data_IF_223730447868
#
_entry.id   IF_223730447868
#
_cell.length_a   1.000
_cell.length_b   1.000
_cell.length_c   1.000
_cell.angle_alpha   90.00
_cell.angle_beta   90.00
_cell.angle_gamma   90.00
#
_symmetry.space_group_name_H-M   'P 1'
#
loop_
_entity.id
_entity.type
_entity.pdbx_description
1 polymer ?
#
# COMPACT_ATOMS: atom_id res chain seq x y z
N UNK A 1 24.73 -17.48 -13.11
CA UNK A 1 24.28 -18.33 -13.53
C UNK A 1 23.02 -18.29 -12.12
N UNK A 2 22.53 -18.07 -11.87
CA UNK A 2 21.14 -18.12 -11.59
C UNK A 2 20.08 -18.23 -11.50
N UNK A 3 19.66 -19.75 -12.27
CA UNK A 3 18.34 -19.59 -13.12
C UNK A 3 17.39 -21.00 -11.96
N UNK A 4 16.63 -19.92 -11.29
CA UNK A 4 15.77 -20.82 -10.18
C UNK A 4 14.39 -20.40 -10.49
N UNK A 5 13.91 -20.92 -11.79
CA UNK A 5 12.64 -21.04 -11.60
C UNK A 5 11.26 -19.60 -10.80
N UNK A 6 11.56 -18.61 -11.09
CA UNK A 6 10.44 -17.52 -10.74
C UNK A 6 9.77 -16.78 -12.03
N UNK A 7 10.07 -17.88 -12.87
CA UNK A 7 9.06 -17.06 -14.74
C UNK A 7 8.38 -16.63 -14.45
N UNK A 8 8.47 -15.56 -14.49
CA UNK A 8 7.12 -14.10 -14.68
C UNK A 8 5.68 -14.21 -14.31
N UNK A 9 5.75 -14.11 -13.04
CA UNK A 9 4.21 -12.67 -12.97
C UNK A 9 5.00 -11.72 -12.77
N UNK A 10 4.45 -10.91 -13.78
CA UNK A 10 4.44 -9.49 -13.62
C UNK A 10 3.89 -8.87 -12.38
N UNK A 11 4.38 -8.53 -11.61
CA UNK A 11 3.73 -8.17 -10.40
C UNK A 11 3.83 -6.39 -10.41
N UNK A 12 3.83 -5.70 -11.82
CA UNK A 12 3.74 -4.34 -11.76
C UNK A 12 2.59 -4.40 -12.05
N UNK A 13 1.54 -5.31 -12.17
CA UNK A 13 -0.01 -5.36 -12.65
C UNK A 13 -0.39 -5.28 -11.03
N UNK A 14 -0.19 -6.31 -10.29
CA UNK A 14 -0.85 -6.22 -9.16
C UNK A 14 -0.05 -5.08 -8.09
N UNK A 15 0.86 -4.49 -7.99
CA UNK A 15 1.89 -3.37 -7.19
C UNK A 15 0.79 -2.12 -7.82
N UNK A 16 0.63 -2.11 -9.21
CA UNK A 16 -0.48 -0.91 -9.95
C UNK A 16 -1.66 -1.16 -9.22
N UNK A 17 -2.60 -2.35 -8.98
CA UNK A 17 -3.67 -2.67 -7.87
C UNK A 17 -3.70 -2.21 -6.85
N UNK A 18 -2.43 -2.22 -5.82
CA UNK A 18 -2.15 -1.96 -4.76
C UNK A 18 -2.47 -0.23 -4.64
N UNK A 19 -1.55 -0.19 -5.39
CA UNK A 19 -1.40 1.78 -5.56
C UNK A 19 -2.76 2.80 -5.90
N UNK A 20 -3.72 1.94 -7.00
CA UNK A 20 -5.06 1.96 -7.10
C UNK A 20 -5.95 2.89 -5.73
N UNK A 21 -7.09 3.13 -6.24
CA UNK A 21 -8.20 3.88 -5.33
C UNK A 21 -8.89 2.48 -4.78
N UNK A 22 -8.98 1.63 -5.18
CA UNK A 22 -9.79 0.44 -5.41
C UNK A 22 -9.14 -0.25 -4.01
N UNK A 23 -7.44 0.06 -3.99
CA UNK A 23 -6.97 -1.08 -2.89
C UNK A 23 -6.69 -0.06 -1.67
N UNK A 24 -6.42 1.20 -2.00
CA UNK A 24 -5.76 1.99 -1.29
C UNK A 24 -5.67 3.42 -1.25
N UNK A 25 -5.96 4.64 0.24
CA UNK A 25 -6.13 5.89 -0.52
C UNK A 25 -4.83 6.60 0.23
N UNK A 26 -4.77 7.75 -0.20
CA UNK A 26 -3.65 8.47 0.46
C UNK A 26 -3.66 8.68 1.86
N UNK A 27 -2.64 8.47 2.41
CA UNK A 27 -2.36 8.70 4.21
C UNK A 27 -2.31 10.35 4.71
N UNK A 28 -3.81 10.86 4.62
CA UNK A 28 -3.63 12.08 4.97
C UNK A 28 -2.78 12.52 6.54
N UNK A 29 -3.14 11.81 7.39
CA UNK A 29 -2.30 11.77 8.47
C UNK A 29 -0.91 11.84 8.64
N UNK A 30 -0.40 11.18 7.70
CA UNK A 30 1.20 11.24 7.90
C UNK A 30 1.49 11.05 6.54
N UNK A 31 1.71 12.72 5.63
CA UNK A 31 1.90 13.09 4.69
C UNK A 31 3.99 13.30 4.55
N UNK A 32 4.43 12.06 5.15
CA UNK A 32 5.48 12.10 5.14
C UNK A 32 6.25 11.21 3.66
N UNK A 33 7.00 11.33 2.91
CA UNK A 33 7.19 10.34 2.04
C UNK A 33 8.12 9.56 2.58
N UNK A 34 7.99 8.25 2.14
CA UNK A 34 8.62 6.96 2.64
C UNK A 34 9.88 6.39 1.36
N UNK A 35 10.79 6.19 2.02
CA UNK A 35 11.99 5.59 1.10
C UNK A 35 11.58 3.97 1.05
N UNK A 36 11.23 3.32 -0.26
CA UNK A 36 10.76 2.48 -0.86
C UNK A 36 11.99 1.39 -1.61
N UNK A 37 12.48 0.46 -0.67
CA UNK A 37 13.73 -0.19 -1.93
C UNK A 37 13.59 -0.86 -3.20
N UNK A 38 13.92 -0.22 -4.33
CA UNK A 38 13.36 -0.91 -5.96
C UNK A 38 14.80 -1.70 -6.00
N UNK A 39 15.85 -2.79 -5.10
CA UNK A 39 16.92 -3.83 -5.32
C UNK A 39 18.16 -2.69 -5.70
N UNK A 40 18.81 -3.36 -6.71
CA UNK A 40 19.73 -3.30 -6.52
C UNK A 40 20.66 -2.74 -7.78
N UNK A 41 20.99 -1.79 -8.40
CA UNK A 41 21.28 -1.23 -10.39
C UNK A 41 22.27 -2.35 -10.84
N UNK A 42 22.10 -3.73 -11.82
CA UNK A 42 22.82 -4.07 -12.29
C UNK A 42 24.02 -3.87 -12.79
N UNK A 43 24.09 -2.37 -13.07
CA UNK A 43 25.50 -1.87 -13.19
C UNK A 43 26.67 -1.36 -12.08
N UNK A 44 25.90 -0.87 -11.35
CA UNK A 44 26.94 -0.08 -10.20
C UNK A 44 26.78 -1.05 -9.19
N UNK A 45 25.59 -1.81 -8.67
CA UNK A 45 25.58 -2.50 -7.46
C UNK A 45 25.13 -1.54 -6.27
N UNK A 46 24.67 -0.35 -6.70
CA UNK A 46 24.07 0.26 -5.77
C UNK A 46 22.59 0.41 -5.43
N UNK A 47 22.05 0.25 -4.41
CA UNK A 47 20.61 -0.02 -4.08
C UNK A 47 19.75 1.31 -4.57
N UNK A 48 18.75 0.93 -5.01
CA UNK A 48 18.06 1.52 -6.07
C UNK A 48 16.88 2.17 -4.76
N UNK A 49 16.45 3.42 -4.78
CA UNK A 49 15.31 4.12 -4.10
C UNK A 49 14.14 4.64 -4.76
N UNK A 50 12.94 4.35 -3.86
CA UNK A 50 12.15 5.17 -4.41
C UNK A 50 11.12 6.06 -3.23
N UNK A 51 10.96 7.16 -3.61
CA UNK A 51 10.15 8.06 -2.73
C UNK A 51 9.00 7.82 -2.63
N UNK A 52 8.00 7.05 -2.09
CA UNK A 52 6.50 7.09 -2.15
C UNK A 52 5.79 8.14 -0.85
N UNK A 53 4.37 8.40 -1.48
CA UNK A 53 3.38 8.97 -0.39
C UNK A 53 2.67 7.60 0.22
N UNK A 54 2.97 7.61 1.57
CA UNK A 54 2.43 6.66 2.95
C UNK A 54 0.68 6.92 2.34
N UNK A 55 0.21 5.81 1.58
CA UNK A 55 -0.85 5.39 1.30
C UNK A 55 -1.86 3.67 2.63
N UNK A 56 -2.59 4.28 2.98
CA UNK A 56 -3.82 3.48 3.65
C UNK A 56 -4.87 2.66 2.65
N UNK A 57 -4.45 1.40 3.38
CA UNK A 57 -5.39 0.15 2.62
C UNK A 57 -7.14 0.50 2.81
N UNK A 58 -7.65 0.73 1.64
CA UNK A 58 -9.19 0.87 1.78
C UNK A 58 -10.22 -0.17 2.52
N UNK A 59 -9.60 -1.36 3.06
CA UNK A 59 -10.22 -2.29 3.92
C UNK A 59 -9.05 -3.07 4.04
N UNK A 60 -9.78 -4.38 4.97
CA UNK A 60 -9.25 -5.87 4.91
C UNK A 60 -8.92 -6.43 3.84
N UNK A 61 -7.12 -6.74 3.70
CA UNK A 61 -6.73 -7.32 2.85
C UNK A 61 -7.30 -8.65 2.14
N UNK A 62 -7.62 -9.19 2.89
CA UNK A 62 -8.75 -10.39 2.20
C UNK A 62 -9.93 -10.03 1.23
N UNK A 63 -10.27 -8.91 1.73
CA UNK A 63 -11.62 -8.26 0.87
C UNK A 63 -11.15 -7.57 -0.19
N UNK A 64 -9.91 -6.83 -0.55
CA UNK A 64 -9.16 -6.58 -1.49
C UNK A 64 -8.61 -7.42 -2.15
N UNK A 65 -8.42 -8.66 -1.91
CA UNK A 65 -8.47 -10.04 -2.50
C UNK A 65 -9.41 -10.16 -3.34
N UNK A 66 -10.36 -10.03 -2.84
CA UNK A 66 -11.60 -10.32 -3.56
C UNK A 66 -12.04 -9.19 -4.59
N UNK A 67 -11.81 -7.96 -4.53
CA UNK A 67 -11.52 -6.83 -5.40
C UNK A 67 -10.68 -6.93 -6.70
N UNK A 68 -9.91 -7.34 -6.29
CA UNK A 68 -9.15 -7.69 -7.34
C UNK A 68 -9.19 -8.34 -8.16
N UNK A 69 -9.65 -9.91 -7.86
CA UNK A 69 -9.75 -10.80 -8.93
C UNK A 69 -11.46 -10.55 -9.64
N UNK A 70 -12.06 -9.75 -8.92
CA UNK A 70 -12.87 -9.26 -9.52
C UNK A 70 -12.69 -7.65 -10.54
N UNK A 71 -11.79 -7.47 -10.70
CA UNK A 71 -11.22 -5.88 -11.50
C UNK A 71 -10.06 -5.83 -12.43
N UNK A 72 -10.38 -5.05 -13.07
CA UNK A 72 -10.04 -4.95 -14.36
C UNK A 72 -8.26 -5.73 -14.65
N UNK A 73 -7.45 -5.39 -13.40
CA UNK A 73 -6.04 -5.95 -12.85
C UNK A 73 -6.04 -7.24 -13.11
N UNK A 74 -7.00 -7.77 -12.72
CA UNK A 74 -6.91 -9.44 -12.61
C UNK A 74 -7.27 -9.85 -14.10
N UNK A 75 -8.07 -9.13 -14.98
CA UNK A 75 -7.57 -9.93 -16.64
C UNK A 75 -6.87 -9.08 -16.73
N UNK A 76 -6.28 -7.85 -16.69
CA UNK A 76 -5.16 -7.90 -17.38
C UNK A 76 -3.91 -8.64 -17.22
N UNK A 77 -3.45 -9.09 -15.73
CA UNK A 77 -2.35 -10.20 -15.07
C UNK A 77 -2.76 -11.40 -16.20
N UNK A 78 -4.32 -11.55 -16.16
CA UNK A 78 -4.26 -13.58 -17.13
C UNK A 78 -4.11 -13.08 -18.39
N UNK A 79 -3.92 -11.62 -19.05
CA UNK A 79 -3.44 -11.85 -20.45
C UNK A 79 -2.20 -11.26 -20.77
N UNK A 80 -1.40 -10.47 -19.99
CA UNK A 80 0.25 -10.48 -19.82
C UNK A 80 0.35 -12.05 -19.45
N UNK A 81 -0.19 -12.64 -18.66
CA UNK A 81 0.75 -14.66 -18.53
C UNK A 81 0.00 -15.30 -19.39
N UNK A 82 -0.62 -15.03 -20.57
CA UNK A 82 -1.11 -15.91 -21.01
C UNK A 82 0.08 -16.52 -22.10
N UNK A 83 -0.17 -17.72 -21.98
CA UNK A 83 1.31 -18.67 -23.27
C UNK A 83 0.54 -19.69 -23.49
N UNK A 84 1.34 -20.13 -24.43
CA UNK A 84 0.97 -21.37 -24.82
C UNK A 84 0.94 -22.96 -24.10
N UNK A 85 1.18 -22.70 -23.27
CA UNK A 85 1.30 -23.57 -21.67
C UNK A 85 0.52 -23.48 -20.79
N UNK A 86 -0.13 -22.11 -20.73
CA UNK A 86 -0.87 -21.24 -20.10
C UNK A 86 -1.71 -20.69 -20.79
N UNK A 87 -3.07 -21.28 -21.41
CA UNK A 87 -4.18 -20.59 -22.23
C UNK A 87 -5.23 -19.86 -21.66
N UNK A 88 -5.08 -19.63 -19.89
CA UNK A 88 -5.91 -19.12 -19.50
C UNK A 88 -5.37 -18.10 -18.79
N UNK A 89 -3.97 -18.02 -18.57
CA UNK A 89 -3.17 -16.92 -17.28
C UNK A 89 -2.72 -17.47 -16.40
N UNK A 90 -2.33 -16.88 -15.67
CA UNK A 90 -1.84 -16.73 -14.07
C UNK A 90 -3.09 -16.59 -13.32
N UNK A 91 -3.77 -17.43 -12.75
CA UNK A 91 -4.41 -17.19 -11.34
C UNK A 91 -3.58 -16.33 -9.92
N UNK A 92 -3.58 -15.28 -9.62
CA UNK A 92 -2.58 -15.22 -8.79
C UNK A 92 -3.35 -15.68 -7.02
N UNK A 93 -2.07 -16.42 -6.15
CA UNK A 93 -2.52 -16.82 -5.19
C UNK A 93 -2.23 -16.62 -3.92
N UNK A 94 -2.90 -16.08 -2.91
CA UNK A 94 -3.21 -15.34 -1.89
C UNK A 94 -2.12 -14.72 -1.10
N UNK A 95 -0.73 -15.75 -1.20
CA UNK A 95 0.68 -15.54 -0.63
C UNK A 95 1.07 -14.33 -1.55
N UNK A 96 0.86 -15.03 -3.25
CA UNK A 96 1.97 -14.01 -4.21
C UNK A 96 0.91 -12.44 -4.18
N UNK A 97 -0.15 -12.36 -3.46
CA UNK A 97 -1.25 -11.21 -3.46
C UNK A 97 0.03 -10.27 -2.10
N UNK A 98 -0.09 -10.71 -1.05
CA UNK A 98 0.32 -10.29 0.02
C UNK A 98 1.79 -10.07 -0.31
N UNK A 99 2.82 -10.22 -0.65
CA UNK A 99 4.16 -10.40 -1.23
C UNK A 99 4.31 -9.46 -2.61
N UNK A 100 3.25 -9.20 -3.33
CA UNK A 100 3.00 -8.02 -3.87
C UNK A 100 2.37 -6.74 -3.27
N UNK A 101 2.58 -6.73 -2.13
CA UNK A 101 1.67 -5.38 -1.59
C UNK A 101 3.49 -4.23 -1.39
N UNK A 102 3.24 -2.81 -1.59
CA UNK A 102 4.16 -1.75 -1.58
C UNK A 102 4.30 -1.55 -0.08
N UNK A 103 5.64 -1.60 0.51
CA UNK A 103 5.52 -1.20 2.02
C UNK A 103 5.45 -0.13 1.83
N UNK A 104 4.73 0.77 1.03
CA UNK A 104 3.68 2.20 1.16
C UNK A 104 2.74 2.19 1.55
N UNK A 105 1.92 1.39 1.43
CA UNK A 105 0.68 1.15 1.84
C UNK A 105 0.44 0.17 3.29
N UNK A 106 0.02 1.01 4.54
CA UNK A 106 -0.22 0.42 5.36
C UNK A 106 -1.67 0.14 6.17
N UNK A 107 -1.92 -1.09 6.86
CA UNK A 107 -3.35 -1.29 7.79
C UNK A 107 -3.49 0.09 8.39
N UNK A 108 -4.69 0.48 8.03
CA UNK A 108 -5.10 1.78 8.81
C UNK A 108 -5.85 0.32 10.37
N UNK A 109 -5.07 1.08 11.22
CA UNK A 109 -5.77 0.98 12.66
C UNK A 109 -7.09 1.30 13.18
N UNK A 110 -7.77 0.68 13.97
CA UNK A 110 -9.44 0.52 14.09
C UNK A 110 -9.61 1.78 14.61
N UNK A 111 -8.69 3.01 15.17
CA UNK A 111 -9.42 3.81 15.59
C UNK A 111 -8.80 5.33 14.73
N UNK A 112 -7.91 4.60 13.43
CA UNK A 112 -7.13 5.89 12.85
C UNK A 112 -8.66 6.63 11.66
N UNK A 113 -9.12 7.76 12.12
CA UNK A 113 -9.80 8.34 11.15
C UNK A 113 -9.51 9.44 10.44
N UNK A 114 -8.71 9.08 9.29
CA UNK A 114 -8.49 10.33 8.26
C UNK A 114 -9.71 11.83 8.39
N UNK A 115 -10.91 11.63 9.00
CA UNK A 115 -11.19 13.40 8.68
C UNK A 115 -10.65 14.17 9.71
N UNK A 116 -10.86 15.32 8.59
CA UNK A 116 -10.46 16.44 9.05
C UNK A 116 -10.68 17.11 10.82
N UNK A 117 -11.54 16.92 11.00
CA UNK A 117 -11.92 16.69 12.65
C UNK A 117 -10.77 15.99 13.35
N UNK A 118 -10.86 14.73 13.14
CA UNK A 118 -9.95 13.98 14.09
C UNK A 118 -8.59 14.45 14.29
N UNK A 119 -8.18 14.51 12.74
CA UNK A 119 -6.80 15.20 12.27
C UNK A 119 -6.37 16.29 13.50
N UNK A 120 -7.56 17.64 13.22
CA UNK A 120 -7.32 18.58 13.64
C UNK A 120 -7.75 18.22 15.34
N UNK A 121 -8.07 17.34 16.08
CA UNK A 121 -8.60 17.45 18.03
C UNK A 121 -7.30 16.67 18.02
N UNK A 122 -6.81 15.44 17.25
CA UNK A 122 -5.37 14.91 17.48
C UNK A 122 -4.21 15.42 17.58
N UNK A 123 -3.83 16.80 16.75
CA UNK A 123 -3.15 17.51 16.30
C UNK A 123 -2.78 18.31 17.58
N UNK A 124 -3.97 19.08 18.10
CA UNK A 124 -4.48 20.02 19.17
C UNK A 124 -4.21 19.65 20.47
N UNK A 125 -4.91 18.23 21.33
CA UNK A 125 -5.46 17.81 21.88
C UNK A 125 -4.41 18.43 23.36
N UNK A 126 -3.21 18.11 22.73
CA UNK A 126 -2.40 18.32 23.37
C UNK A 126 -2.41 20.04 24.23
N UNK A 127 -2.22 21.27 22.98
CA UNK A 127 -2.67 22.45 23.99
C UNK A 127 -4.20 22.97 24.34
N UNK A 128 -5.21 21.79 23.93
CA UNK A 128 -6.23 21.80 24.55
C UNK A 128 -5.84 21.37 25.92
N UNK A 129 -5.49 20.34 25.96
CA UNK A 129 -5.05 19.79 27.45
C UNK A 129 -4.28 21.14 28.58
N UNK A 130 -3.53 21.79 27.83
CA UNK A 130 -2.53 22.83 28.31
C UNK A 130 -3.43 23.86 28.66
N UNK A 131 -4.57 24.14 27.90
CA UNK A 131 -5.37 25.19 28.50
C UNK A 131 -5.96 25.19 29.04
N UNK A 132 -6.76 24.19 29.28
CA UNK A 132 -7.84 23.55 30.32
C UNK A 132 -6.71 23.37 31.81
N UNK A 133 -6.02 22.98 31.85
CA UNK A 133 -5.28 23.08 33.10
C UNK A 133 -4.93 24.52 33.67
N UNK A 134 -4.86 25.75 32.93
CA UNK A 134 -4.45 26.77 33.14
C UNK A 134 -6.11 27.81 33.54
N UNK A 135 -7.11 27.11 33.29
CA UNK A 135 -8.47 27.56 33.48
C UNK A 135 -8.97 27.40 34.64
N UNK A 136 -8.18 26.27 35.89
CA UNK A 136 -8.67 26.05 37.35
C UNK A 136 -7.43 26.52 37.77
N UNK A 137 -6.53 27.55 37.07
CA UNK A 137 -5.41 28.64 38.18
C UNK A 137 -5.91 29.89 38.54
N UNK A 138 -6.84 30.32 38.14
CA UNK A 138 -7.00 31.83 38.13
C UNK A 138 -8.54 31.66 39.09
N UNK A 139 -8.87 31.22 39.82
CA UNK A 139 -9.39 30.72 41.30
C UNK A 139 -9.36 31.69 42.83
#
# INVERSE_FOLDING_TARGET
VVATIHAQVDYAIVSEFWHSDLASVPDNQNKAKMRIELGEDPNTGEHLYDLHERRAQSGMARMLFAVFRASQFASRLREATHTRKRPNGVKLGWRQFLEAKCDCIQERKPMECDCQDCTYVTENLSLWHRAQRGWFQEG
#
